data_IF_896770321263
#
_entry.id   IF_896770321263
#
_cell.length_a   1.000
_cell.length_b   1.000
_cell.length_c   1.000
_cell.angle_alpha   90.00
_cell.angle_beta   90.00
_cell.angle_gamma   90.00
#
_symmetry.space_group_name_H-M   'P 1'
#
loop_
_entity.id
_entity.type
_entity.pdbx_description
1 polymer ?
#
# COMPACT_ATOMS: atom_id res chain seq x y z
N UNK A 1 -13.46 -3.48 20.03
CA UNK A 1 -13.76 -2.52 19.04
C UNK A 1 -12.08 -1.69 18.90
N UNK A 2 -12.15 -1.68 17.59
CA UNK A 2 -11.27 -0.85 17.38
C UNK A 2 -11.42 0.39 16.79
N UNK A 3 -10.63 1.17 17.31
CA UNK A 3 -10.92 2.98 17.21
C UNK A 3 -11.32 3.07 15.47
N UNK A 4 -11.86 4.11 15.47
CA UNK A 4 -12.34 4.23 13.92
C UNK A 4 -11.03 5.52 13.54
N UNK A 5 -10.51 6.08 14.19
CA UNK A 5 -9.38 6.58 14.03
C UNK A 5 -8.15 5.98 13.56
N UNK A 6 -8.14 4.61 13.82
CA UNK A 6 -7.01 3.70 13.86
C UNK A 6 -7.40 3.21 12.14
N UNK A 7 -8.78 2.74 12.41
CA UNK A 7 -9.05 2.15 11.24
C UNK A 7 -8.63 3.10 9.96
N UNK A 8 -8.71 4.44 10.15
CA UNK A 8 -8.71 6.12 8.95
C UNK A 8 -7.37 5.82 8.72
N UNK A 9 -6.21 5.94 10.20
CA UNK A 9 -5.11 6.17 9.73
C UNK A 9 -4.60 5.50 8.91
N UNK A 10 -4.67 3.70 9.11
CA UNK A 10 -4.17 2.62 8.62
C UNK A 10 -4.63 3.05 6.94
N UNK A 11 -5.90 3.05 6.09
CA UNK A 11 -6.70 3.18 5.27
C UNK A 11 -6.05 4.65 4.59
N UNK A 12 -5.71 5.33 5.18
CA UNK A 12 -4.92 6.94 4.74
C UNK A 12 -3.42 6.36 4.48
N UNK A 13 -2.73 6.02 5.58
CA UNK A 13 -1.40 5.44 4.67
C UNK A 13 -1.37 4.22 3.44
N UNK A 14 -2.24 3.06 3.46
CA UNK A 14 -2.64 2.84 2.02
C UNK A 14 -3.37 3.40 1.01
N UNK A 15 -4.26 4.46 1.01
CA UNK A 15 -4.05 5.40 -0.23
C UNK A 15 -2.92 6.40 -0.40
N UNK A 16 -2.28 6.70 0.32
CA UNK A 16 -0.73 7.78 0.26
C UNK A 16 0.02 6.57 -0.58
N UNK A 17 -0.23 5.50 -0.21
CA UNK A 17 0.99 4.42 -0.69
C UNK A 17 0.78 4.88 -2.16
N UNK A 18 -0.59 4.32 -2.43
CA UNK A 18 -0.42 3.83 -4.06
C UNK A 18 -0.38 5.21 -4.81
N UNK A 19 -1.07 6.67 -4.13
CA UNK A 19 -0.68 7.85 -4.54
C UNK A 19 1.12 7.94 -4.58
N UNK A 20 1.65 7.75 -4.29
CA UNK A 20 3.29 8.06 -3.96
C UNK A 20 3.61 6.80 -4.96
N UNK A 21 3.13 5.80 -5.13
CA UNK A 21 3.46 4.68 -6.05
C UNK A 21 3.39 5.04 -7.69
N UNK A 22 2.13 6.17 -8.01
CA UNK A 22 2.16 6.60 -9.19
C UNK A 22 2.85 7.79 -9.68
N UNK A 23 2.96 8.65 -8.60
CA UNK A 23 3.87 9.48 -8.62
C UNK A 23 5.31 9.45 -8.83
N UNK A 24 5.81 8.26 -8.28
CA UNK A 24 7.29 7.56 -8.36
C UNK A 24 7.64 6.91 -9.86
N UNK A 25 6.10 6.14 -10.28
CA UNK A 25 6.13 5.76 -12.04
C UNK A 25 6.06 6.81 -12.79
N UNK A 26 5.56 7.63 -12.57
CA UNK A 26 5.66 9.13 -13.43
C UNK A 26 6.73 9.56 -13.70
N UNK A 27 7.38 9.74 -12.72
CA UNK A 27 8.88 10.29 -12.41
C UNK A 27 9.85 9.51 -12.91
N UNK A 28 9.60 8.01 -12.68
CA UNK A 28 10.66 7.34 -12.79
C UNK A 28 10.46 7.16 -14.87
N UNK A 29 9.40 6.95 -14.91
CA UNK A 29 9.22 6.27 -16.42
C UNK A 29 8.40 7.20 -17.73
N UNK A 30 7.62 8.70 -16.80
CA UNK A 30 7.55 9.97 -17.91
C UNK A 30 6.38 9.35 -18.76
N UNK A 31 5.39 7.62 -18.37
CA UNK A 31 4.43 7.41 -19.33
C UNK A 31 2.95 7.28 -18.27
N UNK A 32 2.26 8.40 -18.15
CA UNK A 32 0.98 8.29 -17.98
C UNK A 32 -0.11 7.14 -18.45
N UNK A 33 -0.12 5.87 -17.87
CA UNK A 33 -0.93 4.72 -18.24
C UNK A 33 -2.33 5.27 -18.06
N UNK A 34 -3.27 5.38 -18.61
CA UNK A 34 -4.91 5.44 -17.92
C UNK A 34 -5.20 4.56 -16.94
N UNK A 35 -4.99 2.95 -16.95
CA UNK A 35 -5.57 2.12 -16.49
C UNK A 35 -4.47 2.24 -14.64
N UNK A 36 -4.18 3.10 -14.82
CA UNK A 36 -3.27 3.77 -13.16
C UNK A 36 -4.68 4.40 -12.34
N UNK A 37 -5.51 5.30 -13.20
CA UNK A 37 -6.73 5.68 -12.37
C UNK A 37 -6.93 4.65 -11.55
N UNK A 38 -7.40 3.35 -11.91
CA UNK A 38 -8.38 2.30 -11.83
C UNK A 38 -7.87 1.99 -10.40
N UNK A 39 -6.52 2.05 -10.13
CA UNK A 39 -5.49 1.43 -8.79
C UNK A 39 -5.98 2.60 -7.61
N UNK A 40 -5.97 3.94 -7.91
CA UNK A 40 -6.41 4.65 -6.59
C UNK A 40 -7.61 5.08 -6.85
N UNK A 41 -8.69 4.65 -7.98
CA UNK A 41 -10.13 4.60 -7.61
C UNK A 41 -10.79 3.16 -6.59
N UNK A 42 -10.15 2.39 -7.10
CA UNK A 42 -9.99 0.99 -6.17
C UNK A 42 -9.58 1.05 -4.49
N UNK A 43 -8.11 1.86 -4.63
CA UNK A 43 -7.85 2.27 -3.25
C UNK A 43 -8.87 3.04 -2.44
N UNK A 44 -9.63 3.80 -3.05
CA UNK A 44 -10.44 4.55 -2.25
C UNK A 44 -11.80 4.20 -1.86
N UNK A 45 -11.80 2.89 -2.73
CA UNK A 45 -13.02 2.08 -2.83
C UNK A 45 -13.12 1.30 -1.16
N UNK A 46 -11.44 1.01 -1.39
CA UNK A 46 -11.27 -0.26 -0.33
C UNK A 46 -11.81 0.78 0.84
N UNK A 47 -10.91 1.98 1.11
CA UNK A 47 -10.96 2.96 2.28
C UNK A 47 -12.27 2.92 2.66
N UNK A 48 -13.29 3.22 1.74
CA UNK A 48 -14.75 3.21 2.54
C UNK A 48 -15.25 1.78 3.08
N UNK A 49 -15.25 0.78 2.18
CA UNK A 49 -15.26 -0.40 2.86
C UNK A 49 -14.76 -1.02 3.93
N UNK A 50 -13.49 -0.54 4.59
CA UNK A 50 -12.50 -0.77 5.49
C UNK A 50 -13.39 -0.11 6.47
N UNK A 51 -13.66 1.37 6.64
CA UNK A 51 -14.05 1.84 7.62
C UNK A 51 -15.54 1.60 7.73
N UNK A 52 -15.93 1.12 6.67
CA UNK A 52 -17.57 0.76 7.19
C UNK A 52 -17.27 -0.65 8.01
N UNK A 53 -16.31 -1.71 8.00
CA UNK A 53 -16.06 -2.39 8.73
C UNK A 53 -16.27 -3.95 8.01
N UNK A 54 -16.35 -3.63 6.76
CA UNK A 54 -16.33 -5.03 6.01
C UNK A 54 -15.07 -5.70 6.04
N UNK A 55 -15.12 -7.35 6.47
CA UNK A 55 -14.10 -8.26 7.19
C UNK A 55 -13.46 -8.55 5.35
N UNK A 56 -14.00 -8.23 4.20
CA UNK A 56 -13.76 -9.03 3.05
C UNK A 56 -12.74 -7.72 2.72
N UNK A 57 -12.97 -6.36 2.47
CA UNK A 57 -12.01 -5.52 2.69
C UNK A 57 -11.19 -5.18 3.46
N UNK A 58 -10.62 -5.35 4.30
CA UNK A 58 -9.37 -5.83 5.18
C UNK A 58 -8.42 -6.65 4.76
N UNK A 59 -8.74 -8.22 4.35
CA UNK A 59 -8.36 -8.63 3.68
C UNK A 59 -7.46 -8.39 1.79
N UNK A 60 -8.52 -7.60 1.91
CA UNK A 60 -7.88 -7.13 0.27
C UNK A 60 -6.95 -6.15 0.56
N UNK A 61 -7.32 -5.20 1.39
CA UNK A 61 -6.35 -4.03 1.73
C UNK A 61 -5.18 -4.59 2.30
N UNK A 62 -5.29 -5.74 3.01
CA UNK A 62 -3.90 -6.42 3.51
C UNK A 62 -3.56 -7.15 2.07
N UNK A 63 -3.84 -7.63 1.45
CA UNK A 63 -3.43 -8.71 -0.45
C UNK A 63 -2.83 -7.70 -0.83
N UNK A 64 -3.35 -6.28 -0.91
CA UNK A 64 -2.67 -5.00 -1.91
C UNK A 64 -1.75 -4.42 -1.34
N UNK A 65 -1.98 -4.25 0.56
CA UNK A 65 -0.66 -3.58 0.80
C UNK A 65 0.63 -4.77 0.70
N UNK A 66 0.37 -5.96 0.89
CA UNK A 66 1.94 -6.79 0.60
C UNK A 66 2.03 -6.58 -0.96
N UNK A 67 0.94 -6.96 -1.44
CA UNK A 67 1.85 -6.71 -3.19
C UNK A 67 2.34 -5.05 -3.71
N UNK A 68 1.69 -4.37 -3.12
CA UNK A 68 2.27 -2.89 -3.32
C UNK A 68 3.73 -2.83 -2.93
N UNK A 69 4.12 -2.92 -1.16
CA UNK A 69 4.98 -3.22 -0.89
C UNK A 69 6.06 -4.27 -1.51
N UNK A 70 5.87 -5.20 -2.35
CA UNK A 70 6.91 -5.82 -3.08
C UNK A 70 6.89 -5.81 -4.34
N UNK A 71 6.10 -5.37 -4.85
CA UNK A 71 6.47 -4.35 -6.29
C UNK A 71 7.34 -3.22 -6.31
N UNK A 72 7.06 -2.19 -5.00
CA UNK A 72 7.99 -1.03 -5.07
C UNK A 72 9.14 -1.49 -4.64
N UNK A 73 9.26 -2.63 -3.82
CA UNK A 73 10.78 -3.04 -3.83
C UNK A 73 11.71 -3.75 -4.80
N UNK A 74 10.70 -4.38 -5.18
CA UNK A 74 11.32 -5.14 -6.31
C UNK A 74 11.69 -4.16 -7.57
N UNK A 75 10.62 -3.10 -7.82
CA UNK A 75 10.97 -1.85 -9.10
C UNK A 75 12.30 -1.72 -8.42
N UNK A 76 12.55 -1.00 -7.03
CA UNK A 76 13.69 -0.29 -6.81
C UNK A 76 14.72 -0.94 -6.72
N UNK A 77 14.73 -2.05 -6.77
CA UNK A 77 15.80 -3.56 -6.63
C UNK A 77 16.34 -3.77 -8.12
N UNK A 78 15.44 -3.73 -9.03
CA UNK A 78 15.49 -4.12 -10.15
C UNK A 78 16.11 -2.89 -11.35
N UNK A 79 15.75 -1.29 -10.86
CA UNK A 79 16.44 0.01 -11.42
C UNK A 79 17.71 0.01 -11.04
N UNK A 80 17.92 -0.21 -9.40
CA UNK A 80 19.15 -0.34 -8.77
C UNK A 80 20.45 -1.13 -9.55
N UNK A 81 19.78 -2.45 -9.42
CA UNK A 81 20.81 -3.41 -9.70
C UNK A 81 21.53 -3.59 -12.00
N UNK A 82 20.39 -2.91 -12.53
CA UNK A 82 20.72 -2.35 -13.40
C UNK A 82 21.38 -1.02 -13.94
N UNK A 83 22.04 -0.52 -14.19
CA UNK A 83 22.29 0.58 -15.09
C UNK A 83 21.10 1.37 -15.66
N UNK A 84 20.47 1.64 -15.21
CA UNK A 84 18.99 1.71 -16.45
C UNK A 84 19.00 2.96 -16.76
N UNK A 85 19.45 2.77 -18.19
CA UNK A 85 19.31 4.00 -18.90
C UNK A 85 18.10 3.70 -19.78
N UNK A 86 17.29 4.16 -19.57
CA UNK A 86 16.06 4.31 -20.40
C UNK A 86 15.94 5.74 -21.60
N UNK A 87 16.51 5.88 -22.31
CA UNK A 87 16.90 6.77 -23.15
C UNK A 87 17.80 7.75 -23.02
N UNK A 88 18.81 7.34 -21.99
CA UNK A 88 19.63 8.37 -21.75
C UNK A 88 19.23 9.00 -20.59
N UNK A 89 18.53 8.75 -20.24
CA UNK A 89 18.31 9.23 -18.71
C UNK A 89 18.48 8.50 -17.39
N UNK A 90 18.98 8.70 -16.60
CA UNK A 90 19.26 7.84 -15.26
C UNK A 90 17.99 7.72 -14.61
N UNK A 91 17.17 6.84 -14.45
CA UNK A 91 16.06 6.23 -13.45
C UNK A 91 16.62 6.24 -12.49
N UNK A 92 16.10 7.24 -11.44
CA UNK A 92 16.42 7.02 -9.85
C UNK A 92 15.08 6.25 -9.32
N UNK A 93 15.05 4.54 -9.08
CA UNK A 93 14.88 4.19 -8.70
C UNK A 93 14.15 4.66 -6.94
N UNK A 94 14.80 4.99 -6.20
CA UNK A 94 14.67 5.71 -5.00
C UNK A 94 13.67 6.16 -5.03
N UNK A 95 13.04 6.61 -6.27
CA UNK A 95 11.09 7.03 -6.19
C UNK A 95 10.08 5.48 -5.18
N UNK A 96 10.58 4.80 -5.46
CA UNK A 96 10.04 3.78 -5.14
C UNK A 96 10.29 3.07 -3.61
N UNK A 97 10.99 4.24 -2.54
CA UNK A 97 11.41 3.27 -1.46
C UNK A 97 9.90 4.05 -0.71
N UNK A 98 9.46 5.06 -0.74
CA UNK A 98 8.86 5.72 -0.17
C UNK A 98 7.43 5.42 0.38
N UNK A 99 6.51 4.65 -1.61
CA UNK A 99 5.63 4.06 -1.52
C UNK A 99 5.84 2.16 -1.16
N UNK A 100 6.83 2.23 -0.96
CA UNK A 100 7.26 0.54 -0.04
C UNK A 100 6.64 0.77 1.63
N UNK A 101 7.37 1.60 1.66
CA UNK A 101 7.27 1.90 3.31
C UNK A 101 5.96 2.33 3.59
N UNK A 102 4.92 2.96 2.96
CA UNK A 102 3.56 3.26 3.37
C UNK A 102 3.32 2.02 2.93
N UNK A 103 2.80 1.25 1.75
CA UNK A 103 2.96 -0.12 1.94
C UNK A 103 2.87 -1.34 3.33
N UNK A 104 4.41 -1.04 3.68
CA UNK A 104 4.55 -1.60 4.52
C UNK A 104 4.09 -1.78 5.78
N UNK A 105 4.34 -0.12 6.42
CA UNK A 105 3.70 0.10 7.80
C UNK A 105 2.02 0.16 7.43
N UNK A 106 0.97 0.16 6.76
CA UNK A 106 -0.40 0.03 6.41
C UNK A 106 -0.52 -1.63 7.18
N UNK A 107 0.31 -2.37 6.33
CA UNK A 107 0.04 -4.08 6.38
C UNK A 107 0.56 -4.34 7.64
N UNK A 108 1.53 -3.69 8.31
CA UNK A 108 2.55 -4.35 9.43
C UNK A 108 0.75 -4.15 10.86
N UNK A 109 0.52 -3.21 10.91
CA UNK A 109 -0.87 -1.75 11.21
C UNK A 109 -1.92 -3.00 11.20
N UNK A 110 -1.98 -3.65 10.42
CA UNK A 110 -3.13 -4.12 9.64
C UNK A 110 -3.17 -5.77 10.59
N UNK A 111 -1.92 -6.76 10.50
CA UNK A 111 -1.49 -7.76 10.99
C UNK A 111 -1.77 -7.68 12.45
N UNK A 112 -0.69 -6.50 12.84
CA UNK A 112 -1.03 -5.98 14.70
C UNK A 112 -2.60 -6.02 14.83
N UNK A 113 -3.25 -4.85 14.20
CA UNK A 113 -4.81 -4.92 14.47
C UNK A 113 -5.77 -6.38 14.44
N UNK A 114 -5.15 -7.10 13.48
CA UNK A 114 -5.85 -8.78 13.15
C UNK A 114 -5.64 -9.31 14.72
N UNK A 115 -4.07 -9.36 15.03
CA UNK A 115 -3.72 -10.18 16.00
C UNK A 115 -3.87 -9.52 17.42
N UNK A 116 -4.33 -8.09 17.87
CA UNK A 116 -5.18 -7.76 18.77
C UNK A 116 -6.60 -7.65 19.15
N UNK A 117 -6.98 -8.02 18.20
CA UNK A 117 -8.64 -8.81 17.56
C UNK A 117 -8.84 -9.96 18.10
N UNK A 118 -8.24 -11.20 17.78
CA UNK A 118 -8.01 -12.57 18.12
C UNK A 118 -7.51 -12.62 19.77
N UNK A 119 -6.82 -11.75 19.96
CA UNK A 119 -6.31 -11.75 21.65
C UNK A 119 -7.20 -11.55 22.54
N UNK A 120 -8.13 -10.35 21.96
CA UNK A 120 -9.39 -9.68 23.04
C UNK A 120 -10.73 -10.83 22.73
N UNK A 121 -10.31 -11.37 21.73
CA UNK A 121 -12.07 -12.86 21.36
C UNK A 121 -11.61 -13.71 22.25
N UNK A 122 -10.27 -14.15 22.75
CA UNK A 122 -9.84 -15.49 23.13
C UNK A 122 -10.00 -15.16 24.93
N UNK A 123 -9.46 -13.94 25.38
CA UNK A 123 -9.93 -13.56 26.56
C UNK A 123 -11.40 -13.37 26.96
N UNK A 124 -12.15 -13.14 26.70
CA UNK A 124 -13.84 -12.70 26.35
C UNK A 124 -14.41 -14.32 26.80
N UNK A 125 -14.00 -15.26 26.27
CA UNK A 125 -14.43 -16.54 26.12
C UNK A 125 -13.77 -17.42 27.08
N UNK A 126 -13.38 -16.68 28.30
CA UNK A 126 -12.91 -17.53 29.65
C UNK A 126 -13.33 -16.93 30.41
#
# INVERSE_FOLDING_TARGET
MQSKAFSIAVVSLFVAGVAAWYAARYWAFDQFRPFSLIGVVLAIALAISFVRGDLFSRWLTLAFGIFGAYSSFNLFLHIRSKVALLEGKEMNGEAFILPGVLFSLSTVLLIVSFMVGQFRKRKVAK
#
